data_IF_858972340825
#
_entry.id   IF_858972340825
#
_cell.length_a   1.000
_cell.length_b   1.000
_cell.length_c   1.000
_cell.angle_alpha   90.00
_cell.angle_beta   90.00
_cell.angle_gamma   90.00
#
_symmetry.space_group_name_H-M   'P 1'
#
loop_
_entity.id
_entity.type
_entity.pdbx_description
1 polymer ?
#
# COMPACT_ATOMS: atom_id res chain seq x y z
N UNK A 1 12.65 -29.45 46.24
CA UNK A 1 11.30 -30.16 46.10
C UNK A 1 10.66 -28.52 46.00
N UNK A 2 10.24 -28.24 45.10
CA UNK A 2 9.61 -27.05 45.21
C UNK A 2 8.22 -27.35 44.04
N UNK A 3 7.13 -27.28 44.23
CA UNK A 3 5.96 -27.71 43.32
C UNK A 3 5.77 -26.64 42.24
N UNK A 4 5.45 -27.46 41.27
CA UNK A 4 5.16 -27.13 40.03
C UNK A 4 3.39 -26.31 40.07
N UNK A 5 2.84 -25.14 39.71
CA UNK A 5 1.83 -24.93 39.35
C UNK A 5 0.93 -25.10 38.40
N UNK A 6 -0.38 -26.01 38.89
CA UNK A 6 -0.97 -26.41 37.94
C UNK A 6 -1.96 -25.39 36.61
N UNK A 7 -1.96 -25.86 35.45
CA UNK A 7 -1.88 -25.86 34.49
C UNK A 7 -3.65 -25.64 34.46
N UNK A 8 -4.10 -24.11 34.21
CA UNK A 8 -5.83 -24.10 33.73
C UNK A 8 -6.13 -24.90 32.64
N UNK A 9 -7.70 -24.80 32.58
CA UNK A 9 -8.03 -25.75 31.38
C UNK A 9 -8.66 -24.62 30.07
N UNK A 10 -7.43 -24.28 29.41
CA UNK A 10 -7.57 -23.91 28.37
C UNK A 10 -6.62 -24.09 27.30
N UNK A 11 -6.43 -25.57 27.23
CA UNK A 11 -5.47 -25.80 26.20
C UNK A 11 -6.18 -27.43 25.55
N UNK A 12 -7.60 -27.49 25.58
CA UNK A 12 -8.63 -28.16 24.52
C UNK A 12 -9.98 -27.57 23.48
N UNK A 13 -8.32 -26.92 22.50
CA UNK A 13 -9.37 -26.70 20.97
C UNK A 13 -7.96 -26.01 19.94
N UNK A 14 -7.36 -27.12 19.52
CA UNK A 14 -6.76 -27.57 18.10
C UNK A 14 -5.87 -28.77 18.51
N UNK A 15 -6.79 -29.97 18.24
CA UNK A 15 -6.70 -30.98 17.07
C UNK A 15 -7.54 -32.08 16.45
N UNK A 16 -7.99 -31.33 15.78
CA UNK A 16 -8.77 -32.08 14.92
C UNK A 16 -8.08 -32.46 13.53
N UNK A 17 -6.78 -33.58 13.25
CA UNK A 17 -6.21 -34.28 12.52
C UNK A 17 -6.77 -35.29 12.38
N UNK A 18 -6.98 -35.51 11.21
CA UNK A 18 -7.34 -36.48 10.03
C UNK A 18 -7.59 -37.96 10.68
N UNK A 19 -9.10 -38.80 11.28
CA UNK A 19 -8.90 -39.88 11.25
C UNK A 19 -9.39 -40.96 9.84
N UNK A 20 -8.66 -40.94 9.61
CA UNK A 20 -8.75 -42.54 8.53
C UNK A 20 -9.58 -43.60 8.51
N UNK A 21 -10.35 -44.19 8.58
CA UNK A 21 -10.98 -45.17 8.52
C UNK A 21 -10.20 -46.40 8.09
N UNK A 22 -9.33 -47.35 8.43
CA UNK A 22 -8.91 -48.33 7.32
C UNK A 22 -10.58 -49.28 7.08
N UNK A 23 -10.59 -49.24 5.94
CA UNK A 23 -11.82 -50.05 5.10
C UNK A 23 -11.35 -51.36 5.40
N UNK A 24 -12.39 -51.87 6.77
CA UNK A 24 -12.77 -53.15 6.62
C UNK A 24 -13.11 -54.13 5.41
N UNK A 25 -12.32 -55.19 5.05
CA UNK A 25 -13.05 -55.87 3.60
C UNK A 25 -13.74 -57.01 4.06
N UNK A 26 -15.22 -56.81 3.80
CA UNK A 26 -16.48 -57.60 4.14
C UNK A 26 -16.37 -57.79 2.55
N UNK A 27 -16.14 -59.50 2.39
CA UNK A 27 -16.46 -60.15 1.25
C UNK A 27 -18.19 -60.53 1.27
N UNK A 28 -18.91 -60.05 0.90
CA UNK A 28 -20.12 -59.96 0.29
C UNK A 28 -20.02 -60.50 -1.47
N UNK A 29 -21.01 -61.59 -1.85
CA UNK A 29 -21.19 -62.10 -3.17
C UNK A 29 -21.25 -61.37 -4.43
N UNK A 30 -20.83 -61.30 -5.45
CA UNK A 30 -20.94 -60.71 -6.56
C UNK A 30 -21.95 -61.43 -7.37
N UNK A 31 -23.26 -60.67 -6.94
CA UNK A 31 -24.19 -60.62 -7.67
C UNK A 31 -23.90 -60.33 -9.59
N UNK A 32 -24.00 -61.19 -10.01
CA UNK A 32 -23.75 -60.41 -11.69
C UNK A 32 -25.13 -59.42 -12.03
N UNK A 33 -24.51 -58.36 -12.03
CA UNK A 33 -25.16 -57.11 -12.63
C UNK A 33 -24.92 -56.64 -13.93
N UNK A 34 -25.50 -56.81 -15.60
CA UNK A 34 -25.20 -56.80 -16.18
C UNK A 34 -24.53 -55.22 -17.07
N UNK A 35 -23.42 -55.72 -17.67
CA UNK A 35 -22.26 -54.63 -17.71
C UNK A 35 -23.29 -53.33 -18.34
N UNK A 36 -24.65 -53.05 -18.99
CA UNK A 36 -25.16 -52.18 -20.21
C UNK A 36 -26.20 -51.06 -18.50
N UNK A 37 -25.52 -51.21 -17.29
CA UNK A 37 -26.33 -50.32 -16.47
C UNK A 37 -24.88 -49.54 -15.98
N UNK A 38 -24.11 -49.78 -15.59
CA UNK A 38 -22.61 -49.19 -15.09
C UNK A 38 -22.59 -48.50 -16.18
N UNK A 39 -22.35 -48.43 -17.23
CA UNK A 39 -22.07 -47.37 -18.56
C UNK A 39 -22.91 -46.43 -17.98
N UNK A 40 -24.25 -46.29 -18.24
CA UNK A 40 -25.54 -45.60 -18.36
C UNK A 40 -25.59 -44.40 -17.11
N UNK A 41 -24.84 -45.34 -15.78
CA UNK A 41 -24.97 -44.29 -14.65
C UNK A 41 -23.52 -43.29 -14.58
N UNK A 42 -22.60 -43.83 -15.08
CA UNK A 42 -21.63 -43.01 -15.01
C UNK A 42 -21.22 -41.78 -16.30
N UNK A 43 -22.44 -42.06 -17.28
CA UNK A 43 -22.35 -41.07 -18.35
C UNK A 43 -23.56 -40.12 -17.53
N UNK A 44 -24.47 -40.88 -16.83
CA UNK A 44 -25.54 -39.18 -16.31
C UNK A 44 -24.82 -38.21 -15.35
N UNK A 45 -23.74 -38.62 -15.15
CA UNK A 45 -22.96 -37.56 -13.56
C UNK A 45 -21.75 -37.14 -13.97
N UNK A 46 -21.55 -37.42 -15.51
CA UNK A 46 -20.33 -36.47 -16.43
C UNK A 46 -20.47 -34.98 -16.49
N UNK A 47 -19.75 -34.16 -15.71
CA UNK A 47 -19.73 -32.97 -15.57
C UNK A 47 -19.10 -32.17 -16.67
N UNK A 48 -19.04 -31.26 -16.96
CA UNK A 48 -17.78 -29.98 -17.56
C UNK A 48 -17.76 -28.72 -17.07
N UNK A 49 -16.74 -28.03 -17.43
CA UNK A 49 -16.22 -26.19 -16.96
C UNK A 49 -16.52 -25.52 -17.74
N UNK A 50 -17.34 -24.54 -18.29
CA UNK A 50 -17.73 -23.53 -18.45
C UNK A 50 -17.27 -22.30 -18.35
N UNK A 51 -16.34 -21.72 -19.07
CA UNK A 51 -16.51 -20.22 -18.86
C UNK A 51 -17.51 -19.33 -19.68
N UNK A 52 -17.94 -18.28 -18.82
CA UNK A 52 -19.17 -17.69 -19.69
C UNK A 52 -18.26 -16.25 -19.56
N UNK A 53 -18.25 -15.61 -20.47
CA UNK A 53 -17.76 -13.90 -20.91
C UNK A 53 -19.14 -13.63 -21.03
N UNK A 54 -19.75 -12.13 -20.24
CA UNK A 54 -20.74 -11.51 -20.70
C UNK A 54 -20.06 -10.24 -20.92
N UNK A 55 -20.60 -9.14 -21.89
CA UNK A 55 -20.30 -7.64 -21.98
C UNK A 55 -21.05 -7.23 -22.47
N UNK A 56 -21.10 -5.66 -22.23
CA UNK A 56 -22.10 -5.09 -22.43
C UNK A 56 -22.66 -3.62 -21.64
N UNK A 57 -23.66 -2.96 -21.94
CA UNK A 57 -24.10 -1.93 -21.32
C UNK A 57 -24.58 -2.25 -19.83
N UNK A 58 -24.35 -1.79 -18.75
CA UNK A 58 -24.37 -2.21 -17.43
C UNK A 58 -25.74 -1.54 -17.14
N UNK A 59 -26.66 -2.34 -16.26
CA UNK A 59 -28.15 -2.18 -15.73
C UNK A 59 -28.57 -2.75 -14.51
N UNK A 60 -29.14 -2.59 -13.69
CA UNK A 60 -29.83 -2.94 -12.37
C UNK A 60 -30.44 -4.31 -12.82
N UNK A 61 -29.66 -5.14 -12.43
CA UNK A 61 -30.69 -6.81 -12.39
C UNK A 61 -29.81 -7.77 -13.07
N UNK A 62 -28.77 -7.26 -14.32
CA UNK A 62 -28.29 -8.18 -15.10
C UNK A 62 -27.52 -9.47 -14.70
N UNK A 63 -26.53 -9.36 -13.59
CA UNK A 63 -26.23 -10.71 -13.00
C UNK A 63 -27.23 -11.42 -12.24
N UNK A 64 -28.12 -10.84 -11.30
CA UNK A 64 -29.47 -11.46 -11.17
C UNK A 64 -29.93 -12.38 -12.08
N UNK A 65 -30.66 -11.98 -13.18
CA UNK A 65 -31.24 -12.84 -14.31
C UNK A 65 -30.06 -13.61 -14.93
N UNK A 66 -29.08 -13.37 -14.89
CA UNK A 66 -28.14 -14.70 -15.25
C UNK A 66 -27.86 -16.05 -14.34
N UNK A 67 -27.73 -15.25 -12.97
CA UNK A 67 -27.73 -16.32 -11.86
C UNK A 67 -29.16 -17.18 -12.29
N UNK A 68 -29.83 -16.39 -12.03
CA UNK A 68 -31.31 -17.28 -11.99
C UNK A 68 -31.77 -18.29 -13.48
N UNK A 69 -31.04 -18.17 -14.23
CA UNK A 69 -30.62 -19.46 -15.49
C UNK A 69 -29.91 -20.33 -15.17
N UNK A 70 -28.59 -20.27 -14.63
CA UNK A 70 -27.85 -21.12 -14.08
C UNK A 70 -27.99 -21.34 -12.71
N UNK A 71 -29.32 -21.26 -11.82
CA UNK A 71 -29.16 -21.95 -10.91
C UNK A 71 -30.42 -23.11 -11.49
N UNK A 72 -31.46 -22.50 -12.23
CA UNK A 72 -32.12 -23.47 -12.46
C UNK A 72 -32.00 -24.98 -13.33
N UNK A 73 -30.45 -24.78 -14.02
CA UNK A 73 -29.14 -25.79 -14.81
C UNK A 73 -28.85 -26.84 -13.54
N UNK A 74 -28.79 -26.18 -12.55
CA UNK A 74 -27.83 -27.16 -11.26
C UNK A 74 -26.38 -26.34 -11.41
N UNK A 75 -26.07 -25.52 -11.92
CA UNK A 75 -24.47 -24.76 -12.30
C UNK A 75 -23.94 -24.76 -10.86
N UNK A 76 -22.62 -25.23 -10.62
CA UNK A 76 -22.31 -24.62 -9.96
C UNK A 76 -20.95 -23.77 -10.08
N UNK A 77 -21.18 -22.61 -9.31
CA UNK A 77 -19.89 -21.86 -9.47
C UNK A 77 -18.60 -22.20 -8.71
N UNK A 78 -17.26 -22.13 -9.61
CA UNK A 78 -16.14 -22.11 -9.21
C UNK A 78 -15.49 -20.70 -9.29
N UNK A 79 -15.55 -19.86 -10.07
CA UNK A 79 -15.26 -18.45 -9.55
C UNK A 79 -16.00 -17.62 -10.64
N UNK A 80 -16.04 -16.29 -10.12
CA UNK A 80 -16.33 -15.10 -10.68
C UNK A 80 -16.13 -13.64 -10.18
N UNK A 81 -15.94 -13.00 -11.59
CA UNK A 81 -15.45 -11.45 -11.53
C UNK A 81 -16.20 -10.73 -12.24
N UNK A 82 -16.43 -9.67 -12.19
CA UNK A 82 -17.25 -8.66 -12.71
C UNK A 82 -15.88 -7.32 -12.83
N UNK A 83 -15.89 -6.28 -13.70
CA UNK A 83 -15.52 -5.56 -14.06
C UNK A 83 -15.93 -4.30 -14.77
N UNK A 84 -16.17 -2.61 -14.37
CA UNK A 84 -16.81 -1.72 -15.13
C UNK A 84 -15.87 -0.80 -15.69
N UNK A 85 -15.82 -0.16 -16.88
CA UNK A 85 -15.63 0.76 -17.17
C UNK A 85 -16.22 1.61 -17.91
N UNK A 86 -16.14 2.58 -17.43
CA UNK A 86 -17.88 3.97 -18.12
C UNK A 86 -18.96 3.34 -17.60
N UNK A 87 -19.83 2.93 -18.86
CA UNK A 87 -20.80 2.28 -18.69
C UNK A 87 -21.17 0.52 -19.08
N UNK A 88 -19.71 0.37 -18.99
CA UNK A 88 -19.81 -0.93 -19.84
C UNK A 88 -19.36 -2.30 -18.71
N UNK A 89 -19.86 -3.06 -18.34
CA UNK A 89 -19.98 -4.40 -17.79
C UNK A 89 -18.80 -5.34 -18.34
N UNK A 90 -18.13 -5.85 -17.76
CA UNK A 90 -17.55 -7.41 -17.90
C UNK A 90 -17.60 -8.27 -16.75
N UNK A 91 -17.87 -9.21 -17.39
CA UNK A 91 -18.60 -10.21 -16.59
C UNK A 91 -18.15 -11.51 -16.88
N UNK A 92 -17.16 -12.66 -15.81
CA UNK A 92 -16.68 -13.44 -15.99
C UNK A 92 -17.16 -14.82 -14.96
N UNK A 93 -17.80 -16.22 -15.50
CA UNK A 93 -18.43 -16.84 -14.56
C UNK A 93 -17.79 -18.28 -14.96
N UNK A 94 -17.40 -18.92 -13.98
CA UNK A 94 -16.66 -20.30 -14.25
C UNK A 94 -17.53 -20.81 -13.36
N UNK A 95 -18.62 -21.66 -14.08
CA UNK A 95 -19.72 -22.72 -14.42
C UNK A 95 -18.89 -23.95 -14.13
N UNK A 96 -19.69 -25.33 -13.21
CA UNK A 96 -19.04 -26.62 -13.66
C UNK A 96 -20.38 -26.97 -13.62
N UNK A 97 -20.73 -27.77 -14.64
CA UNK A 97 -22.31 -28.32 -14.51
C UNK A 97 -22.71 -29.62 -15.76
N UNK A 98 -23.66 -30.38 -15.52
CA UNK A 98 -24.14 -31.87 -16.16
C UNK A 98 -23.73 -31.56 -17.74
N UNK A 99 -23.18 -32.58 -18.22
CA UNK A 99 -22.86 -32.18 -19.78
C UNK A 99 -24.21 -32.39 -20.26
N UNK A 100 -25.65 -32.94 -19.78
CA UNK A 100 -26.56 -32.99 -20.18
C UNK A 100 -27.36 -32.03 -20.35
N UNK A 101 -27.57 -30.82 -19.14
CA UNK A 101 -28.18 -29.85 -19.22
C UNK A 101 -27.34 -28.28 -19.44
N UNK A 102 -26.21 -28.42 -20.06
CA UNK A 102 -24.89 -27.45 -20.11
C UNK A 102 -25.85 -27.00 -21.93
N UNK A 103 -26.18 -27.54 -22.69
CA UNK A 103 -26.53 -27.16 -24.02
C UNK A 103 -27.62 -26.30 -24.11
N UNK A 104 -28.65 -26.95 -22.92
CA UNK A 104 -29.95 -25.84 -22.90
C UNK A 104 -29.69 -24.99 -21.70
N UNK A 105 -28.73 -24.89 -20.83
CA UNK A 105 -28.39 -23.37 -20.32
C UNK A 105 -27.63 -23.10 -20.87
N UNK A 106 -26.62 -22.94 -21.84
CA UNK A 106 -26.22 -21.83 -22.87
C UNK A 106 -26.93 -21.48 -24.16
N UNK A 107 -28.03 -21.93 -24.52
CA UNK A 107 -29.74 -21.64 -25.31
C UNK A 107 -29.74 -20.66 -24.78
N UNK A 108 -30.54 -21.21 -23.49
CA UNK A 108 -31.14 -20.28 -22.23
C UNK A 108 -30.75 -18.72 -22.20
N UNK A 109 -29.54 -18.92 -21.66
CA UNK A 109 -28.49 -17.21 -21.69
C UNK A 109 -28.10 -16.96 -23.31
N UNK A 110 -27.85 -17.74 -23.99
CA UNK A 110 -28.08 -16.91 -25.37
C UNK A 110 -29.10 -16.02 -26.19
N UNK A 111 -30.16 -16.55 -25.39
CA UNK A 111 -31.93 -15.53 -25.79
C UNK A 111 -31.96 -14.53 -24.51
N UNK A 112 -31.54 -14.50 -23.63
CA UNK A 112 -31.34 -13.82 -22.43
C UNK A 112 -30.48 -12.40 -22.69
N UNK A 113 -28.79 -12.78 -23.84
CA UNK A 113 -28.23 -11.98 -23.95
C UNK A 113 -28.84 -10.96 -24.76
N UNK A 114 -29.64 -11.29 -25.73
CA UNK A 114 -30.74 -10.08 -26.43
C UNK A 114 -31.42 -9.70 -26.15
N UNK A 115 -32.27 -10.51 -24.93
CA UNK A 115 -33.44 -9.22 -24.60
C UNK A 115 -32.19 -8.02 -23.52
N UNK A 116 -31.19 -8.83 -22.78
CA UNK A 116 -30.64 -7.65 -22.30
C UNK A 116 -29.26 -7.12 -22.97
N UNK A 117 -29.19 -7.16 -24.03
CA UNK A 117 -28.59 -6.04 -25.18
C UNK A 117 -26.96 -6.43 -24.64
N UNK A 118 -26.67 -7.65 -24.03
CA UNK A 118 -25.27 -8.07 -24.08
C UNK A 118 -24.80 -9.07 -25.01
N UNK A 119 -23.35 -8.96 -25.48
CA UNK A 119 -22.58 -10.25 -25.58
C UNK A 119 -22.57 -11.07 -24.51
N UNK A 120 -22.56 -12.42 -25.15
CA UNK A 120 -22.40 -13.61 -24.37
C UNK A 120 -21.03 -14.70 -25.02
N UNK A 121 -19.83 -15.60 -24.50
CA UNK A 121 -19.31 -16.02 -25.05
C UNK A 121 -19.17 -17.06 -23.88
N UNK A 122 -18.94 -18.47 -24.52
CA UNK A 122 -19.03 -19.45 -23.66
C UNK A 122 -17.64 -20.49 -24.18
N UNK A 123 -16.87 -20.64 -23.34
CA UNK A 123 -15.03 -21.39 -23.57
C UNK A 123 -15.50 -22.92 -22.40
N UNK A 124 -15.54 -23.84 -23.17
CA UNK A 124 -15.27 -25.08 -22.38
C UNK A 124 -14.19 -25.38 -21.80
N UNK A 125 -13.79 -25.42 -20.83
CA UNK A 125 -12.13 -25.59 -19.74
C UNK A 125 -12.16 -27.16 -19.55
N UNK A 126 -11.12 -27.60 -20.07
CA UNK A 126 -10.43 -29.06 -19.18
C UNK A 126 -10.39 -29.04 -18.55
N UNK A 127 -10.36 -30.59 -17.10
CA UNK A 127 -10.25 -30.43 -16.05
C UNK A 127 -8.72 -30.46 -15.87
N UNK A 128 -7.70 -30.66 -16.87
CA UNK A 128 -6.16 -30.30 -16.98
C UNK A 128 -6.09 -28.73 -16.73
N UNK A 129 -6.83 -28.38 -17.29
CA UNK A 129 -6.53 -26.66 -17.61
C UNK A 129 -7.23 -26.14 -16.87
N UNK A 130 -8.14 -26.35 -15.99
CA UNK A 130 -8.55 -25.62 -14.52
C UNK A 130 -7.65 -26.18 -13.13
N UNK A 131 -7.45 -27.73 -13.16
CA UNK A 131 -6.23 -28.32 -12.25
C UNK A 131 -5.17 -27.20 -12.67
N UNK A 132 -4.40 -27.04 -13.85
CA UNK A 132 -3.41 -25.79 -14.02
C UNK A 132 -3.36 -24.45 -13.49
N UNK A 133 -4.67 -24.34 -13.50
CA UNK A 133 -5.32 -22.97 -12.99
C UNK A 133 -5.07 -22.65 -11.72
N UNK A 134 -5.65 -24.30 -10.89
CA UNK A 134 -6.09 -23.86 -9.73
C UNK A 134 -4.52 -24.38 -9.19
N UNK A 135 -3.11 -24.94 -9.58
CA UNK A 135 -2.22 -24.68 -9.06
C UNK A 135 -1.29 -23.95 -9.28
N UNK A 136 -1.80 -23.00 -9.81
CA UNK A 136 -1.21 -21.09 -10.21
C UNK A 136 -1.54 -20.45 -8.89
N UNK A 137 -2.68 -21.05 -8.10
CA UNK A 137 -3.19 -19.97 -7.22
C UNK A 137 -1.99 -20.50 -5.48
N UNK A 138 -1.93 -19.36 -5.23
CA UNK A 138 -0.87 -19.23 -3.71
C UNK A 138 0.64 -18.92 -3.98
N UNK A 139 0.95 -18.64 -5.28
CA UNK A 139 1.94 -18.00 -5.97
C UNK A 139 1.95 -16.77 -5.03
N UNK A 140 3.35 -15.91 -4.69
CA UNK A 140 3.85 -14.79 -4.12
C UNK A 140 2.71 -13.76 -5.28
N UNK A 141 2.15 -12.68 -4.44
CA UNK A 141 1.55 -11.86 -5.02
C UNK A 141 2.41 -10.66 -4.08
N UNK A 142 2.26 -9.27 -5.14
CA UNK A 142 2.64 -8.25 -5.03
C UNK A 142 1.21 -6.89 -5.56
N UNK A 143 1.71 -6.04 -5.06
CA UNK A 143 1.31 -4.57 -5.86
C UNK A 143 1.94 -3.63 -6.11
N UNK A 144 1.88 -3.41 -7.63
CA UNK A 144 2.70 -1.90 -7.72
C UNK A 144 1.55 -0.74 -8.24
N UNK A 145 1.85 0.20 -7.34
CA UNK A 145 1.11 1.16 -7.30
C UNK A 145 1.80 1.81 -8.44
N UNK A 146 1.29 2.90 -9.44
CA UNK A 146 2.03 4.11 -10.23
C UNK A 146 1.00 5.03 -10.36
N UNK A 147 1.67 6.05 -9.42
CA UNK A 147 0.91 7.57 -9.34
C UNK A 147 1.51 8.25 -9.74
N UNK A 148 1.11 9.98 -10.53
CA UNK A 148 1.19 11.02 -10.81
C UNK A 148 0.57 11.76 -11.05
N UNK A 149 0.56 13.24 -11.55
CA UNK A 149 -0.16 14.16 -11.72
C UNK A 149 -0.98 14.25 -12.61
N UNK A 150 -0.65 13.06 -13.46
CA UNK A 150 -0.93 12.38 -15.38
C UNK A 150 -0.35 11.18 -15.58
N UNK A 151 -1.30 10.28 -15.94
CA UNK A 151 -0.78 9.02 -16.43
C UNK A 151 -1.47 8.54 -18.20
N UNK A 152 -0.34 8.69 -18.79
CA UNK A 152 -0.02 8.11 -20.17
C UNK A 152 0.29 7.03 -20.46
N UNK A 153 -0.61 6.67 -21.89
CA UNK A 153 -0.20 5.06 -22.33
C UNK A 153 1.40 4.84 -21.90
N UNK A 154 2.38 5.54 -22.50
CA UNK A 154 3.28 5.72 -22.98
C UNK A 154 4.09 4.85 -21.26
N UNK A 155 3.67 6.14 -20.58
CA UNK A 155 3.80 5.18 -18.61
C UNK A 155 3.64 4.18 -18.26
N UNK A 156 2.91 4.11 -19.00
CA UNK A 156 1.80 2.82 -18.03
C UNK A 156 2.50 1.35 -19.27
N UNK A 157 3.06 1.80 -20.58
CA UNK A 157 3.47 0.64 -21.24
C UNK A 157 4.91 0.28 -21.06
N UNK A 158 5.94 1.85 -20.11
CA UNK A 158 7.32 1.12 -20.12
C UNK A 158 7.06 0.31 -18.71
N UNK A 159 5.98 0.56 -17.64
CA UNK A 159 5.67 0.19 -16.28
C UNK A 159 5.42 -1.37 -16.74
N UNK A 160 4.47 -1.64 -17.12
CA UNK A 160 4.24 -2.89 -17.72
C UNK A 160 5.44 -3.84 -18.25
N UNK A 161 6.19 -3.69 -19.15
CA UNK A 161 6.78 -3.76 -19.99
C UNK A 161 8.29 -4.58 -18.89
N UNK A 162 8.61 -3.79 -17.76
CA UNK A 162 9.15 -3.87 -16.44
C UNK A 162 8.50 -4.84 -15.72
N UNK A 163 7.41 -5.12 -15.19
CA UNK A 163 6.90 -6.49 -14.88
C UNK A 163 6.74 -7.68 -15.98
N UNK A 164 6.75 -7.41 -16.97
CA UNK A 164 6.92 -8.57 -17.90
C UNK A 164 7.95 -9.45 -18.07
N UNK A 165 9.38 -8.54 -17.98
CA UNK A 165 10.92 -8.46 -18.07
C UNK A 165 10.97 -9.99 -16.53
N UNK A 166 10.11 -9.39 -15.94
CA UNK A 166 10.86 -9.93 -14.30
C UNK A 166 9.72 -11.18 -14.29
N UNK A 167 9.05 -11.47 -15.11
CA UNK A 167 8.60 -12.91 -15.22
C UNK A 167 7.08 -12.50 -14.25
N UNK A 168 6.65 -11.37 -13.95
CA UNK A 168 5.47 -11.20 -13.08
C UNK A 168 3.87 -10.81 -13.92
N UNK A 169 2.78 -11.70 -13.73
CA UNK A 169 1.67 -11.87 -14.43
C UNK A 169 0.63 -10.66 -13.50
N UNK A 170 -0.22 -9.72 -14.77
CA UNK A 170 -1.00 -8.31 -14.24
C UNK A 170 -2.11 -9.59 -13.84
N UNK A 171 -2.82 -10.22 -12.52
CA UNK A 171 -4.17 -10.27 -12.53
C UNK A 171 -5.21 -9.14 -12.49
N UNK A 172 -4.64 -7.94 -12.13
CA UNK A 172 -6.08 -7.05 -11.83
C UNK A 172 -5.38 -5.71 -12.23
N UNK A 173 -6.33 -4.78 -12.76
CA UNK A 173 -6.08 -3.40 -12.69
C UNK A 173 -6.66 -2.17 -12.63
N UNK A 174 -6.64 -1.84 -11.12
CA UNK A 174 -7.52 -0.86 -10.48
C UNK A 174 -7.32 0.91 -10.57
N UNK A 175 -8.05 1.62 -10.72
CA UNK A 175 -7.88 2.63 -10.82
C UNK A 175 -8.40 3.38 -9.10
N UNK A 176 -7.54 4.30 -8.05
CA UNK A 176 -7.61 4.62 -7.52
C UNK A 176 -8.17 5.76 -6.79
N UNK A 177 -7.54 6.80 -7.94
CA UNK A 177 -8.14 8.05 -8.01
C UNK A 177 -9.85 8.14 -8.45
N UNK A 178 -10.15 9.49 -8.16
CA UNK A 178 -11.53 9.60 -8.74
C UNK A 178 -11.24 9.98 -10.37
N UNK A 179 -12.62 9.82 -10.73
CA UNK A 179 -12.62 10.19 -12.40
C UNK A 179 -12.43 11.24 -12.30
N UNK A 180 -11.86 12.38 -13.32
CA UNK A 180 -12.22 13.63 -13.44
C UNK A 180 -12.83 14.35 -14.97
N UNK A 181 -13.68 15.56 -14.71
CA UNK A 181 -13.91 15.87 -15.85
C UNK A 181 -12.92 16.44 -16.48
N UNK A 182 -13.18 16.21 -17.91
CA UNK A 182 -12.09 16.62 -18.96
C UNK A 182 -12.11 18.47 -19.35
N UNK A 183 -13.43 19.09 -18.73
CA UNK A 183 -13.58 20.32 -18.77
C UNK A 183 -13.12 21.19 -17.83
N UNK A 184 -12.82 20.97 -16.38
CA UNK A 184 -12.13 21.80 -15.47
C UNK A 184 -10.62 20.95 -15.30
N UNK A 185 -9.59 22.13 -15.48
CA UNK A 185 -8.31 21.51 -15.23
C UNK A 185 -8.21 21.84 -13.71
N UNK A 186 -8.04 21.53 -12.63
CA UNK A 186 -7.49 21.55 -11.56
C UNK A 186 -6.13 21.12 -11.46
N UNK A 187 -4.72 22.17 -10.88
CA UNK A 187 -3.24 21.89 -10.41
C UNK A 187 -3.46 21.33 -10.08
N UNK A 188 -3.99 21.03 -8.77
CA UNK A 188 -3.90 19.80 -7.51
C UNK A 188 -3.84 18.13 -8.12
N UNK A 189 -4.10 17.99 -9.27
CA UNK A 189 -4.56 16.27 -10.02
C UNK A 189 -3.76 15.22 -10.15
N UNK A 190 -4.07 14.40 -9.36
CA UNK A 190 -3.80 12.93 -9.51
C UNK A 190 -4.33 11.71 -10.12
N UNK A 191 -3.44 10.71 -10.75
CA UNK A 191 -3.79 9.63 -11.09
C UNK A 191 -3.15 8.87 -10.43
N UNK A 192 -3.65 7.42 -10.02
CA UNK A 192 -3.46 6.53 -9.57
C UNK A 192 -3.64 5.04 -9.95
N UNK A 193 -3.04 4.23 -10.63
CA UNK A 193 -3.26 3.23 -10.53
C UNK A 193 -2.68 1.78 -9.69
N UNK A 194 -3.02 0.90 -9.38
CA UNK A 194 -2.81 -0.02 -8.74
C UNK A 194 -2.57 -1.65 -9.97
N UNK A 195 -1.52 -2.43 -9.80
CA UNK A 195 -1.65 -3.17 -10.64
C UNK A 195 -1.64 -4.46 -9.69
N UNK A 196 -2.36 -5.51 -9.55
CA UNK A 196 -2.04 -6.89 -8.44
C UNK A 196 -1.52 -7.95 -9.69
N UNK A 197 -0.32 -8.35 -8.84
CA UNK A 197 0.46 -9.19 -9.41
C UNK A 197 0.99 -9.99 -9.26
N UNK A 198 0.95 -11.07 -9.89
CA UNK A 198 1.40 -12.90 -9.43
C UNK A 198 2.64 -13.28 -9.87
N UNK A 199 3.98 -13.86 -8.89
CA UNK A 199 4.59 -14.79 -9.35
C UNK A 199 5.65 -13.91 -8.46
N UNK A 200 7.06 -14.68 -8.94
CA UNK A 200 8.13 -13.91 -7.83
C UNK A 200 9.41 -13.84 -8.99
N UNK A 201 9.69 -12.32 -8.57
CA UNK A 201 10.33 -11.37 -9.97
C UNK A 201 11.58 -11.89 -9.60
N UNK A 202 12.10 -11.88 -11.08
CA UNK A 202 13.48 -12.72 -11.38
C UNK A 202 14.21 -12.30 -10.52
N UNK A 203 14.52 -11.12 -10.99
CA UNK A 203 15.48 -9.67 -9.85
C UNK A 203 14.76 -8.68 -9.00
N UNK A 204 14.49 -9.04 -8.58
CA UNK A 204 13.63 -7.51 -7.68
C UNK A 204 14.42 -6.38 -7.26
N UNK A 205 15.46 -6.65 -7.35
CA UNK A 205 16.45 -5.36 -7.63
C UNK A 205 16.94 -4.32 -8.70
N UNK A 206 16.63 -5.26 -9.62
CA UNK A 206 17.12 -5.05 -11.01
C UNK A 206 16.04 -4.55 -11.49
N UNK A 207 14.63 -4.79 -10.58
CA UNK A 207 13.40 -4.68 -10.96
C UNK A 207 12.92 -3.14 -10.68
N UNK A 208 13.55 -2.90 -9.34
CA UNK A 208 13.29 -2.17 -7.92
C UNK A 208 14.15 -0.60 -8.95
N UNK A 209 15.06 -0.58 -9.26
CA UNK A 209 16.39 0.08 -9.81
C UNK A 209 15.95 0.91 -11.36
N UNK A 210 15.19 -0.37 -12.07
CA UNK A 210 14.47 -0.39 -13.13
C UNK A 210 12.93 1.26 -12.91
N UNK A 211 12.24 0.69 -12.22
CA UNK A 211 10.96 1.37 -11.61
C UNK A 211 11.46 2.99 -10.97
N UNK A 212 12.50 3.07 -10.44
CA UNK A 212 13.28 4.34 -9.74
C UNK A 212 13.73 4.85 -11.15
N UNK A 213 14.52 4.87 -12.38
CA UNK A 213 14.96 5.09 -13.49
C UNK A 213 13.66 5.67 -14.05
N UNK A 214 12.87 4.83 -14.48
CA UNK A 214 11.73 5.08 -15.14
C UNK A 214 10.69 6.36 -14.40
N UNK A 215 10.56 6.38 -13.28
CA UNK A 215 9.97 7.25 -12.18
C UNK A 215 10.70 8.61 -12.57
N UNK A 216 12.15 8.88 -12.55
CA UNK A 216 13.26 9.93 -12.88
C UNK A 216 12.61 10.51 -14.21
N UNK A 217 12.47 9.77 -15.16
CA UNK A 217 12.69 9.94 -16.47
C UNK A 217 10.89 9.98 -16.97
N UNK A 218 10.11 9.69 -16.30
CA UNK A 218 8.70 10.16 -16.66
C UNK A 218 7.61 10.75 -15.66
N UNK A 219 8.68 11.30 -14.54
CA UNK A 219 7.73 12.04 -13.73
C UNK A 219 6.88 11.51 -12.88
N UNK A 220 6.95 10.06 -12.46
CA UNK A 220 5.38 9.24 -12.04
C UNK A 220 6.49 8.69 -10.75
N UNK A 221 5.24 8.00 -9.75
CA UNK A 221 6.25 7.54 -8.68
C UNK A 221 6.01 6.19 -8.72
N UNK A 222 6.46 5.54 -7.97
CA UNK A 222 5.86 3.83 -8.11
C UNK A 222 6.00 3.42 -6.15
N UNK A 223 5.10 2.10 -5.89
CA UNK A 223 5.19 1.57 -5.25
C UNK A 223 5.29 0.14 -4.80
N UNK A 224 6.01 -0.52 -5.10
CA UNK A 224 6.09 -2.24 -5.18
C UNK A 224 5.90 -2.82 -3.75
N UNK A 225 5.09 -3.42 -3.04
CA UNK A 225 5.03 -3.70 -1.95
C UNK A 225 4.25 -5.41 -2.06
N UNK A 226 4.53 -6.47 -1.49
CA UNK A 226 4.12 -7.63 -0.98
C UNK A 226 2.30 -7.67 -0.57
N UNK A 227 1.45 -7.85 -1.66
CA UNK A 227 0.29 -8.33 -0.95
C UNK A 227 0.27 -9.03 0.25
N UNK A 228 0.70 -8.83 1.50
CA UNK A 228 0.35 -9.47 2.61
C UNK A 228 -1.09 -9.04 3.56
N UNK A 229 -1.49 -9.48 4.61
CA UNK A 229 -2.23 -8.83 5.42
C UNK A 229 -1.64 -7.28 6.28
N UNK A 230 -0.59 -7.21 6.68
CA UNK A 230 -0.30 -6.22 7.01
C UNK A 230 -0.11 -5.35 6.06
N UNK A 231 0.00 -5.14 4.81
CA UNK A 231 -0.66 -4.03 3.55
C UNK A 231 -1.63 -3.28 4.37
N UNK A 232 -2.40 -3.70 4.87
CA UNK A 232 -3.94 -2.64 4.79
C UNK A 232 -4.30 -2.81 6.13
N UNK A 233 -3.24 -3.08 7.11
CA UNK A 233 -3.56 -3.44 8.53
C UNK A 233 -2.52 -2.10 9.30
N UNK A 234 -1.88 -1.18 8.62
CA UNK A 234 -0.98 -0.60 9.01
C UNK A 234 -1.29 0.44 9.95
N UNK A 235 -0.60 0.96 11.40
CA UNK A 235 -1.34 1.40 12.34
C UNK A 235 -0.38 2.59 12.71
N UNK A 236 0.89 2.53 12.74
CA UNK A 236 1.74 3.44 13.03
C UNK A 236 2.45 4.55 12.08
N UNK A 237 1.94 5.54 12.04
CA UNK A 237 2.86 6.49 10.73
C UNK A 237 4.31 7.27 11.82
N UNK A 238 5.39 7.57 11.23
CA UNK A 238 6.88 8.46 11.52
C UNK A 238 6.87 8.99 10.56
N UNK A 239 7.06 10.44 10.37
CA UNK A 239 7.42 11.46 9.50
C UNK A 239 8.99 12.13 10.06
N UNK A 240 9.46 12.22 9.64
CA UNK A 240 10.53 13.16 9.63
C UNK A 240 9.47 14.53 9.11
N UNK A 241 10.26 15.93 9.95
CA UNK A 241 9.47 17.08 9.97
C UNK A 241 10.31 18.30 8.68
N UNK A 242 11.48 18.12 8.76
CA UNK A 242 12.33 19.45 8.09
C UNK A 242 12.31 18.64 6.75
N UNK A 243 11.85 19.34 5.49
CA UNK A 243 11.97 18.99 3.93
C UNK A 243 11.04 17.63 4.01
N UNK A 244 10.09 17.70 4.86
CA UNK A 244 9.37 16.25 4.57
C UNK A 244 7.56 17.18 5.17
N UNK A 245 7.03 17.32 6.65
CA UNK A 245 6.05 18.05 6.46
C UNK A 245 6.05 19.56 6.50
N UNK A 246 7.32 19.79 6.28
CA UNK A 246 7.43 21.70 5.93
C UNK A 246 8.58 21.49 4.94
N UNK A 247 8.42 22.67 4.26
CA UNK A 247 9.26 22.45 3.11
C UNK A 247 10.40 23.53 2.99
N UNK A 248 11.03 23.58 4.29
CA UNK A 248 11.93 24.22 4.81
C UNK A 248 12.92 23.77 6.11
N UNK A 249 14.12 24.12 6.03
CA UNK A 249 15.00 23.45 7.62
C UNK A 249 14.87 24.60 8.63
N UNK A 250 13.96 24.03 9.64
CA UNK A 250 13.95 24.79 10.67
C UNK A 250 15.62 25.52 11.33
N UNK A 251 16.49 24.88 11.05
CA UNK A 251 17.56 25.89 11.43
C UNK A 251 18.45 26.67 10.25
N UNK A 252 18.06 26.69 9.44
CA UNK A 252 18.39 27.88 8.29
C UNK A 252 17.24 28.53 8.80
N UNK A 253 15.74 28.74 8.99
CA UNK A 253 14.93 29.78 9.45
C UNK A 253 15.81 30.53 10.59
N UNK A 254 16.46 30.23 11.30
CA UNK A 254 16.53 30.41 12.90
C UNK A 254 18.36 31.29 12.41
N UNK A 255 18.82 30.53 11.78
CA UNK A 255 20.43 30.79 11.30
C UNK A 255 19.85 32.45 10.73
N UNK A 256 19.32 32.46 9.61
CA UNK A 256 18.62 33.90 8.89
C UNK A 256 18.38 34.82 9.64
N UNK A 257 17.11 34.35 10.86
CA UNK A 257 16.85 35.95 11.70
C UNK A 257 18.02 36.06 12.76
N UNK A 258 19.19 35.24 12.96
CA UNK A 258 20.15 35.27 13.65
C UNK A 258 21.29 36.08 12.98
N UNK A 259 21.48 36.35 11.78
CA UNK A 259 22.29 36.64 10.69
C UNK A 259 23.53 35.95 10.48
N UNK A 260 23.34 34.33 11.00
CA UNK A 260 24.37 33.83 10.54
C UNK A 260 24.23 32.68 9.52
N UNK A 261 23.33 32.75 8.90
CA UNK A 261 22.75 31.43 7.61
C UNK A 261 23.66 31.07 7.10
N UNK A 262 24.87 31.72 6.46
CA UNK A 262 25.96 31.38 5.75
C UNK A 262 27.29 30.36 6.32
N UNK A 263 27.48 30.45 7.90
CA UNK A 263 27.88 30.19 8.39
C UNK A 263 26.98 28.94 8.99
N UNK A 264 26.03 28.89 9.08
CA UNK A 264 25.36 27.82 9.27
C UNK A 264 25.44 26.67 7.71
N UNK A 265 25.27 27.55 7.07
CA UNK A 265 24.96 26.39 5.34
C UNK A 265 26.27 26.50 5.18
N UNK A 266 27.78 26.46 5.91
CA UNK A 266 28.97 26.23 5.57
C UNK A 266 29.25 24.83 6.13
N UNK A 267 28.62 24.81 7.99
CA UNK A 267 29.39 23.53 8.34
C UNK A 267 27.98 22.64 7.92
N UNK A 268 26.97 22.73 7.05
CA UNK A 268 26.09 21.84 6.88
C UNK A 268 26.69 21.29 5.40
N UNK A 269 27.38 22.38 4.32
CA UNK A 269 27.95 21.68 3.26
C UNK A 269 29.29 20.89 4.05
N UNK A 270 29.86 20.73 5.04
CA UNK A 270 30.87 19.77 5.73
C UNK A 270 30.41 18.71 5.65
N UNK A 271 29.52 18.50 6.77
CA UNK A 271 28.27 17.79 7.15
C UNK A 271 28.20 16.38 5.66
N UNK A 272 27.84 17.39 5.07
CA UNK A 272 27.45 16.46 3.34
C UNK A 272 28.49 16.14 2.52
N UNK A 273 29.82 16.64 2.63
CA UNK A 273 31.16 16.02 2.47
C UNK A 273 31.51 14.52 3.19
N UNK A 274 30.84 14.68 4.69
CA UNK A 274 31.19 13.55 5.45
C UNK A 274 32.60 14.31 6.28
N UNK A 275 33.02 15.56 6.14
CA UNK A 275 33.77 15.84 6.86
C UNK A 275 33.81 15.66 8.47
N UNK A 276 32.77 16.26 8.80
CA UNK A 276 31.91 16.27 10.51
C UNK A 276 30.53 15.40 10.41
N UNK A 277 30.84 14.62 11.95
CA UNK A 277 29.40 13.98 11.63
C UNK A 277 28.02 14.79 12.07
N UNK A 278 26.75 14.03 12.16
CA UNK A 278 25.62 14.96 12.13
C UNK A 278 25.43 15.14 13.53
N UNK A 279 26.27 14.91 14.65
CA UNK A 279 26.44 15.78 16.15
C UNK A 279 27.04 16.62 15.98
N UNK A 280 28.31 16.43 15.82
CA UNK A 280 29.32 17.07 15.87
C UNK A 280 28.92 19.04 14.71
N UNK A 281 28.32 18.49 13.48
CA UNK A 281 27.28 19.13 13.14
C UNK A 281 25.90 20.02 13.02
N UNK A 282 25.59 19.71 13.97
CA UNK A 282 24.39 19.88 14.55
C UNK A 282 24.79 21.10 16.13
N UNK A 283 25.93 20.70 16.71
CA UNK A 283 25.94 21.18 17.99
C UNK A 283 26.71 22.69 17.87
N UNK A 284 27.70 22.76 16.73
CA UNK A 284 28.28 23.68 15.96
C UNK A 284 27.13 24.79 15.17
N UNK A 285 26.36 24.24 14.78
CA UNK A 285 25.21 25.07 14.40
C UNK A 285 24.11 25.62 15.20
N UNK A 286 24.12 25.16 16.40
CA UNK A 286 23.22 25.64 17.20
C UNK A 286 23.54 26.20 18.11
N UNK A 287 25.51 26.05 18.34
CA UNK A 287 26.11 27.30 19.35
C UNK A 287 26.29 28.63 18.66
N UNK A 288 25.91 28.62 16.93
CA UNK A 288 25.77 30.18 16.69
C UNK A 288 24.55 30.80 16.69
N UNK A 289 23.21 30.26 17.17
CA UNK A 289 21.69 30.49 17.54
C UNK A 289 21.85 31.40 18.95
N UNK A 290 23.25 31.82 19.35
CA UNK A 290 23.19 31.93 20.68
C UNK A 290 22.81 33.30 20.72
N UNK A 291 22.33 34.10 21.71
CA UNK A 291 21.99 35.06 21.92
C UNK A 291 20.52 35.32 21.18
N UNK A 292 19.97 34.81 20.46
CA UNK A 292 19.02 35.16 19.74
C UNK A 292 17.56 35.18 20.29
N UNK A 293 16.78 35.72 20.09
CA UNK A 293 15.16 36.16 20.85
C UNK A 293 14.85 34.50 20.78
N UNK A 294 13.86 33.61 21.61
CA UNK A 294 13.04 32.87 21.43
C UNK A 294 12.00 32.96 20.70
N UNK A 295 11.56 34.52 20.78
CA UNK A 295 10.07 34.85 19.96
C UNK A 295 10.07 34.79 18.82
N UNK A 296 11.29 34.79 17.99
CA UNK A 296 10.83 34.75 16.24
C UNK A 296 10.68 32.99 16.18
N UNK A 297 10.68 31.79 17.18
CA UNK A 297 10.28 30.60 16.83
C UNK A 297 8.87 30.45 16.48
N UNK A 298 8.04 31.41 17.23
CA UNK A 298 6.66 31.53 17.21
C UNK A 298 6.20 32.15 15.32
N UNK A 299 6.88 33.21 14.98
CA UNK A 299 6.58 34.02 14.16
C UNK A 299 7.14 33.05 13.05
N UNK A 300 8.33 32.38 12.58
CA UNK A 300 8.92 30.93 12.18
C UNK A 300 7.66 30.17 11.93
N UNK A 301 6.99 29.43 12.55
CA UNK A 301 6.34 28.42 13.13
C UNK A 301 4.90 28.84 12.54
N UNK A 302 4.06 30.37 12.20
CA UNK A 302 2.98 30.62 11.68
C UNK A 302 2.94 30.53 10.21
N UNK A 303 4.23 30.61 9.65
CA UNK A 303 4.56 31.28 8.34
C UNK A 303 5.76 29.64 8.10
N UNK A 304 5.64 29.26 8.50
CA UNK A 304 6.39 28.08 7.64
C UNK A 304 5.87 27.40 6.68
N UNK A 305 6.26 26.75 5.22
CA UNK A 305 5.15 26.44 4.38
C UNK A 305 5.22 25.30 4.59
N UNK A 306 3.88 24.61 4.89
CA UNK A 306 3.59 23.24 4.95
C UNK A 306 3.50 22.60 3.35
N UNK A 307 4.20 20.89 3.61
CA UNK A 307 4.34 20.29 2.55
C UNK A 307 2.96 20.19 1.54
N UNK A 308 3.04 20.20 0.30
CA UNK A 308 1.49 19.40 -0.58
C UNK A 308 1.17 18.47 -0.15
N UNK A 309 -0.49 18.55 0.20
CA UNK A 309 -1.06 16.96 0.87
C UNK A 309 -1.24 16.71 2.52
N UNK A 310 -0.29 17.39 3.17
CA UNK A 310 -0.20 17.23 4.28
C UNK A 310 -1.58 17.22 5.19
N UNK A 311 -2.27 18.88 4.81
CA UNK A 311 -3.52 18.23 5.72
C UNK A 311 -4.93 17.74 5.17
N UNK A 312 -4.49 17.10 4.02
CA UNK A 312 -5.44 15.71 3.73
C UNK A 312 -5.32 14.76 3.83
N UNK A 313 -3.47 14.07 4.24
CA UNK A 313 -2.64 13.30 4.76
C UNK A 313 -3.33 13.24 6.23
N UNK A 314 -2.97 14.05 6.72
CA UNK A 314 -3.24 13.76 8.54
C UNK A 314 -5.02 13.88 8.69
N UNK A 315 -5.76 14.42 8.08
CA UNK A 315 -7.41 14.22 8.31
C UNK A 315 -7.59 12.97 7.98
N UNK A 316 -7.04 12.29 7.38
CA UNK A 316 -7.48 10.99 7.07
C UNK A 316 -6.77 9.63 7.42
N UNK A 317 -5.88 9.91 7.57
CA UNK A 317 -5.15 9.21 8.94
C UNK A 317 -5.42 9.27 9.99
N UNK A 318 -5.92 10.27 11.24
CA UNK A 318 -6.73 10.16 12.33
C UNK A 318 -8.01 9.83 11.87
N UNK A 319 -8.76 10.00 10.68
CA UNK A 319 -9.93 8.88 10.77
C UNK A 319 -10.01 8.19 10.77
N UNK A 320 -9.45 7.37 10.03
CA UNK A 320 -8.55 6.07 10.47
C UNK A 320 -8.00 5.40 11.29
N UNK A 321 -7.35 6.16 12.44
CA UNK A 321 -7.50 5.98 13.61
C UNK A 321 -5.77 5.53 13.92
N UNK A 322 -5.10 6.55 12.85
CA UNK A 322 -3.47 5.77 12.86
C UNK A 322 -2.94 6.93 14.12
N UNK A 323 -1.57 5.77 14.49
CA UNK A 323 -0.83 6.82 15.40
C UNK A 323 0.33 7.52 14.59
N UNK A 324 0.35 8.81 14.60
CA UNK A 324 1.29 9.48 14.19
C UNK A 324 2.18 10.03 15.02
N UNK A 325 3.84 9.99 14.58
CA UNK A 325 4.69 10.70 15.24
C UNK A 325 5.86 11.38 14.08
N UNK A 326 6.18 12.70 14.74
CA UNK A 326 7.12 13.23 14.50
C UNK A 326 8.49 12.72 14.87
N UNK A 327 9.34 12.00 14.42
CA UNK A 327 11.03 12.02 14.49
C UNK A 327 11.35 12.84 13.87
N UNK A 328 12.14 13.43 14.38
CA UNK A 328 12.97 14.67 13.43
C UNK A 328 14.25 15.51 14.57
N UNK A 329 15.19 15.49 13.32
CA UNK A 329 16.53 16.02 13.55
C UNK A 329 15.95 17.62 13.96
N UNK A 330 15.42 17.96 13.74
CA UNK A 330 15.00 19.82 13.68
C UNK A 330 14.85 19.75 15.47
N UNK A 331 13.90 20.57 15.31
CA UNK A 331 13.18 21.15 16.73
C UNK A 331 12.05 20.98 17.63
N UNK A 332 11.97 20.68 19.09
CA UNK A 332 10.95 20.31 19.36
C UNK A 332 9.87 21.25 19.66
N UNK A 333 9.91 22.51 19.21
CA UNK A 333 9.18 23.88 19.17
C UNK A 333 8.20 23.62 17.57
N UNK A 334 8.81 23.67 16.76
CA UNK A 334 8.41 23.37 15.52
C UNK A 334 7.55 22.29 15.69
N UNK A 335 7.69 21.02 15.89
CA UNK A 335 6.55 19.97 16.36
C UNK A 335 5.64 19.98 16.97
N UNK A 336 6.00 20.32 18.10
CA UNK A 336 4.39 20.65 18.88
C UNK A 336 3.57 21.73 18.45
N UNK A 337 4.16 22.83 17.70
CA UNK A 337 3.41 23.21 16.77
C UNK A 337 2.59 23.01 15.87
N UNK A 338 2.83 21.95 15.25
CA UNK A 338 2.54 20.71 14.14
C UNK A 338 1.70 19.63 15.17
N UNK A 339 1.92 19.39 16.02
CA UNK A 339 1.06 18.21 16.83
C UNK A 339 -0.15 19.39 17.21
N UNK A 340 0.27 20.33 17.41
CA UNK A 340 -1.26 20.82 17.99
C UNK A 340 -2.02 21.29 16.45
N UNK A 341 -1.43 21.53 15.71
CA UNK A 341 -2.37 22.00 14.54
C UNK A 341 -3.22 20.93 13.67
N UNK A 342 -2.37 19.56 14.05
CA UNK A 342 -2.60 17.86 13.24
C UNK A 342 -3.39 17.39 14.31
N UNK A 343 -2.86 17.01 15.48
CA UNK A 343 -3.39 16.26 16.27
C UNK A 343 -2.79 15.18 16.46
N UNK A 344 -1.38 15.36 16.28
CA UNK A 344 -0.32 14.15 16.02
C UNK A 344 0.06 13.20 17.31
N UNK A 345 0.44 12.56 17.74
CA UNK A 345 0.36 11.83 18.90
C UNK A 345 1.45 12.05 19.39
N UNK A 346 2.80 11.96 18.84
CA UNK A 346 3.63 11.75 19.58
C UNK A 346 5.02 12.54 18.66
N UNK A 347 5.73 13.59 19.43
CA UNK A 347 7.12 13.98 19.09
C UNK A 347 7.96 14.20 19.74
N UNK A 348 9.34 13.52 19.15
CA UNK A 348 10.49 13.23 19.15
C UNK A 348 11.21 14.32 18.42
N UNK A 349 12.13 15.38 18.83
CA UNK A 349 13.24 16.34 17.74
C UNK A 349 14.03 16.97 19.23
N UNK A 350 14.37 17.66 19.07
CA UNK A 350 15.76 18.45 19.73
C UNK A 350 15.74 19.60 20.60
N UNK A 351 15.37 19.93 21.95
CA UNK A 351 14.90 20.78 22.30
C UNK A 351 16.38 22.12 22.84
N UNK A 352 15.90 23.24 22.11
CA UNK A 352 17.12 24.04 22.48
C UNK A 352 17.06 24.65 23.92
N UNK A 353 18.00 25.02 24.59
CA UNK A 353 17.94 25.23 25.40
C UNK A 353 17.86 27.39 26.00
N UNK A 354 16.99 27.74 26.58
CA UNK A 354 16.48 29.00 26.68
C UNK A 354 16.92 29.90 28.02
N UNK A 355 17.05 30.62 28.32
CA UNK A 355 17.73 31.63 29.30
C UNK A 355 16.91 32.20 30.25
N UNK A 356 16.86 32.79 31.05
CA UNK A 356 16.00 33.63 31.65
C UNK A 356 15.18 35.09 31.04
N UNK A 357 16.34 35.44 30.33
CA UNK A 357 16.25 36.51 29.59
C UNK A 357 15.72 36.17 28.01
N UNK A 358 14.81 34.69 28.00
CA UNK A 358 14.21 34.54 26.94
C UNK A 358 15.18 34.52 25.25
N UNK A 359 16.51 34.08 26.01
CA UNK A 359 17.11 33.76 24.77
C UNK A 359 17.87 32.37 24.26
N UNK A 360 18.29 32.03 23.71
CA UNK A 360 18.98 30.83 22.92
C UNK A 360 20.24 30.88 23.55
N UNK A 361 20.32 30.03 24.22
CA UNK A 361 22.00 29.79 24.79
C UNK A 361 23.22 29.39 24.00
N UNK A 362 22.00 28.77 22.77
CA UNK A 362 23.88 28.02 22.12
C UNK A 362 23.76 26.39 22.14
N UNK A 363 23.08 26.07 22.64
CA UNK A 363 22.42 24.72 23.77
C UNK A 363 21.46 24.33 23.73
N UNK A 364 21.60 23.25 23.59
CA UNK A 364 20.62 21.38 23.25
C UNK A 364 20.49 21.16 24.75
N UNK A 365 19.25 20.50 25.00
CA UNK A 365 19.10 19.77 26.24
C UNK A 365 18.58 18.25 25.84
N UNK A 366 18.83 17.00 26.58
CA UNK A 366 18.90 16.05 26.64
C UNK A 366 19.81 15.39 25.13
N UNK A 367 19.67 14.07 24.70
CA UNK A 367 20.09 13.43 24.08
C UNK A 367 20.04 13.68 22.28
N UNK A 368 20.84 14.48 21.30
CA UNK A 368 20.44 14.37 20.14
C UNK A 368 20.11 13.62 18.98
N UNK A 369 18.24 13.34 18.38
CA UNK A 369 17.86 12.74 17.67
C UNK A 369 18.30 12.59 16.36
N UNK A 370 19.30 11.75 16.15
CA UNK A 370 20.17 11.15 15.37
C UNK A 370 19.12 10.47 14.66
N UNK A 371 20.05 9.64 13.36
CA UNK A 371 19.23 8.79 12.09
C UNK A 371 18.93 7.55 13.14
N UNK A 372 19.69 6.88 14.26
CA UNK A 372 20.05 5.81 14.73
C UNK A 372 18.64 5.94 16.45
N UNK A 373 18.61 6.87 15.99
CA UNK A 373 17.17 7.52 17.87
C UNK A 373 16.06 7.69 16.67
N UNK A 374 16.45 7.74 15.70
CA UNK A 374 14.87 7.71 14.90
C UNK A 374 14.20 6.39 14.41
N UNK A 375 15.45 5.41 14.41
CA UNK A 375 15.01 4.09 14.17
C UNK A 375 13.89 3.51 15.34
N UNK A 376 14.90 4.10 16.62
CA UNK A 376 14.76 3.62 17.81
C UNK A 376 13.64 3.76 18.41
N UNK A 377 13.00 5.12 17.81
CA UNK A 377 11.95 5.53 18.86
C UNK A 377 10.56 5.06 17.70
N UNK A 378 11.06 4.87 16.83
CA UNK A 378 9.85 3.91 15.92
C UNK A 378 9.76 2.47 16.71
N UNK A 379 10.93 1.81 17.03
CA UNK A 379 10.64 0.60 17.38
C UNK A 379 9.80 0.76 18.55
N UNK A 380 9.82 1.67 19.59
CA UNK A 380 9.84 2.22 20.88
C UNK A 380 8.20 2.68 20.84
N UNK A 381 8.04 3.40 19.97
CA UNK A 381 6.80 3.75 19.80
C UNK A 381 5.66 2.45 19.76
N UNK A 382 6.42 1.53 18.39
CA UNK A 382 5.17 0.58 17.77
C UNK A 382 5.19 -0.49 19.20
N UNK A 383 5.93 -0.54 20.07
CA UNK A 383 5.62 -1.38 21.08
C UNK A 383 4.68 -1.01 22.32
N UNK A 384 4.82 0.49 22.51
CA UNK A 384 4.21 0.89 23.57
C UNK A 384 2.30 0.61 23.07
N UNK A 385 2.43 1.07 21.69
CA UNK A 385 1.61 0.80 21.10
C UNK A 385 0.57 -0.42 20.66
N UNK A 386 1.54 -1.40 20.78
CA UNK A 386 0.96 -2.23 20.67
C UNK A 386 1.15 -2.95 19.36
N UNK A 387 1.87 -2.24 18.20
CA UNK A 387 2.23 -2.21 16.50
C UNK A 387 3.07 -3.35 16.68
N UNK A 388 3.09 -4.66 15.32
CA UNK A 388 3.70 -4.64 14.67
C UNK A 388 5.24 -3.46 13.75
N UNK A 389 5.98 -4.05 13.42
CA UNK A 389 7.24 -3.19 12.53
C UNK A 389 6.85 -3.75 10.93
N UNK A 390 5.65 -4.63 10.85
CA UNK A 390 4.86 -4.58 9.74
C UNK A 390 4.35 -3.90 8.88
N UNK A 391 3.24 -3.39 10.39
CA UNK A 391 2.26 -2.52 10.10
C UNK A 391 2.56 -0.73 10.76
N UNK A 392 4.13 -0.27 10.65
CA UNK A 392 4.61 0.94 10.52
C UNK A 392 4.99 1.07 9.52
N UNK A 393 4.64 2.52 9.34
CA UNK A 393 5.32 3.70 8.18
C UNK A 393 6.39 4.54 8.37
N UNK A 394 7.37 5.09 7.83
CA UNK A 394 8.07 5.79 8.09
C UNK A 394 8.48 6.79 6.54
N UNK A 395 8.68 7.80 6.59
CA UNK A 395 8.57 8.94 5.41
C UNK A 395 9.25 10.23 6.45
N UNK A 396 10.33 10.17 5.44
CA UNK A 396 11.94 11.30 5.32
C UNK A 396 12.02 11.23 3.72
N UNK A 397 13.38 12.86 4.02
CA UNK A 397 14.00 13.19 2.53
C UNK A 397 15.56 12.85 2.35
N UNK A 398 15.68 12.49 4.33
CA UNK A 398 17.48 12.82 4.18
C UNK A 398 17.99 11.10 4.69
N UNK A 399 19.61 11.31 4.57
CA UNK A 399 19.97 10.44 4.76
C UNK A 399 19.94 10.01 6.64
N UNK A 400 19.90 10.96 7.04
CA UNK A 400 19.17 10.53 8.42
C UNK A 400 17.76 9.50 8.64
N UNK A 401 17.01 9.97 7.88
CA UNK A 401 16.05 8.96 7.64
C UNK A 401 16.00 7.21 7.62
N UNK A 402 17.22 7.01 7.09
CA UNK A 402 17.59 5.93 6.11
C UNK A 402 17.55 4.91 7.43
N UNK A 403 17.65 4.71 8.25
CA UNK A 403 17.28 4.08 9.65
C UNK A 403 16.20 3.60 9.60
N UNK A 404 15.60 4.20 10.32
CA UNK A 404 13.77 4.24 10.18
C UNK A 404 13.14 3.81 8.76
N UNK A 405 13.46 4.35 7.60
CA UNK A 405 12.64 3.88 6.94
C UNK A 405 13.03 2.58 6.45
N UNK A 406 14.36 1.79 7.23
CA UNK A 406 14.73 0.17 6.79
C UNK A 406 14.09 -0.02 7.52
N UNK A 407 13.79 -0.35 9.07
CA UNK A 407 13.43 -0.69 9.92
C UNK A 407 11.63 -0.89 10.08
N UNK A 408 10.93 0.11 9.10
CA UNK A 408 9.54 0.32 8.97
C UNK A 408 9.00 -1.04 8.00
N UNK A 409 7.82 -1.51 8.34
CA UNK A 409 6.61 -2.02 7.64
C UNK A 409 6.75 -1.22 6.22
N UNK A 410 7.01 -0.07 5.86
CA UNK A 410 6.71 0.97 4.77
C UNK A 410 7.37 1.75 4.79
N UNK A 411 8.85 2.05 4.48
CA UNK A 411 9.65 3.03 4.28
C UNK A 411 9.36 3.95 3.14
N UNK A 412 9.24 4.76 2.44
CA UNK A 412 9.21 5.80 1.64
C UNK A 412 10.08 6.94 2.16
N UNK A 413 10.63 6.97 0.80
CA UNK A 413 11.81 8.24 0.63
C UNK A 413 10.81 9.94 0.09
N UNK A 414 10.73 10.83 0.47
CA UNK A 414 9.88 11.95 0.05
C UNK A 414 10.67 12.48 -0.50
N UNK A 415 10.51 12.95 -2.06
CA UNK A 415 11.22 13.99 -2.45
C UNK A 415 12.73 14.06 -2.27
N UNK A 416 13.00 12.79 -1.49
CA UNK A 416 14.16 12.51 -1.35
C UNK A 416 15.61 13.21 -2.44
N UNK A 417 16.77 13.11 -2.08
CA UNK A 417 17.75 13.36 -2.67
C UNK A 417 18.39 11.63 -3.30
N UNK A 418 18.98 11.34 -4.53
CA UNK A 418 19.33 10.33 -5.47
C UNK A 418 20.01 8.70 -4.60
N UNK A 419 21.06 9.57 -3.69
CA UNK A 419 21.27 7.88 -2.44
C UNK A 419 20.38 7.87 -1.77
N UNK A 420 19.38 8.56 -1.36
CA UNK A 420 18.30 8.09 0.05
C UNK A 420 17.27 7.01 -0.83
N UNK A 421 17.05 7.88 -2.53
CA UNK A 421 16.19 7.13 -3.02
C UNK A 421 16.51 5.34 -3.43
N UNK A 422 17.97 5.53 -3.60
CA UNK A 422 18.42 4.37 -4.13
C UNK A 422 18.42 3.29 -2.87
N UNK A 423 18.61 3.60 -1.62
CA UNK A 423 18.07 2.43 -0.24
C UNK A 423 16.40 2.62 -0.03
N UNK A 424 15.55 3.11 -0.33
CA UNK A 424 14.64 3.17 0.01
C UNK A 424 13.71 1.97 -0.65
N UNK A 425 12.82 1.55 -0.32
CA UNK A 425 11.98 0.80 -1.18
C UNK A 425 10.67 1.44 -1.78
N UNK A 426 10.61 2.18 -1.26
CA UNK A 426 8.99 2.97 -2.28
C UNK A 426 10.28 4.56 -2.19
N UNK A 427 9.26 5.28 -3.27
CA UNK A 427 9.73 6.77 -3.47
C UNK A 427 8.41 7.61 -4.08
N UNK A 428 8.26 8.99 -3.31
CA UNK A 428 7.40 10.10 -3.68
C UNK A 428 7.86 11.21 -4.55
N UNK A 429 8.17 11.76 -5.70
CA UNK A 429 9.38 12.52 -6.02
C UNK A 429 8.63 13.45 -6.77
N UNK A 430 7.23 13.00 -7.53
CA UNK A 430 6.69 14.13 -8.07
C UNK A 430 4.86 14.62 -7.93
N UNK A 431 4.33 14.02 -6.41
CA UNK A 431 3.47 14.49 -5.76
C UNK A 431 3.28 14.83 -4.37
N UNK A 432 2.26 15.50 -3.86
CA UNK A 432 2.61 15.63 -2.26
C UNK A 432 2.22 14.71 -1.98
N UNK A 433 2.53 14.91 -0.45
CA UNK A 433 2.78 13.68 0.41
C UNK A 433 1.67 12.96 0.77
N UNK A 434 0.51 13.46 0.29
CA UNK A 434 -1.08 12.53 0.12
C UNK A 434 -0.93 11.34 -0.09
N UNK A 435 0.01 11.39 -1.14
CA UNK A 435 0.59 9.72 -2.21
C UNK A 435 0.60 8.92 -1.00
N UNK A 436 1.05 9.14 -0.16
CA UNK A 436 0.91 7.51 0.85
C UNK A 436 -0.23 7.27 1.10
N UNK A 437 -1.39 7.52 1.00
CA UNK A 437 -2.40 7.20 1.09
C UNK A 437 -2.86 6.08 0.29
N UNK A 438 -2.63 6.41 -1.44
CA UNK A 438 -2.93 5.37 -2.16
C UNK A 438 -1.93 4.14 -2.14
N UNK A 439 -0.38 4.31 -1.52
CA UNK A 439 0.48 3.21 -1.43
C UNK A 439 0.29 2.11 0.06
N UNK A 440 -1.00 3.01 0.57
CA UNK A 440 -1.86 2.40 1.24
C UNK A 440 -2.99 1.35 0.67
N UNK A 441 -3.13 2.19 -0.53
CA UNK A 441 -4.60 1.28 -1.26
C UNK A 441 -6.15 1.79 -0.89
N UNK A 442 -5.77 3.10 -0.26
CA UNK A 442 -6.67 4.10 -0.31
C UNK A 442 -7.40 4.30 -2.28
N UNK A 443 -8.77 4.71 -1.76
CA UNK A 443 -9.66 4.71 -2.81
C UNK A 443 -9.90 6.02 -2.50
N UNK A 444 -10.28 7.23 -3.59
CA UNK A 444 -11.43 8.83 -3.52
C UNK A 444 -12.43 7.91 -2.90
N UNK A 445 -12.56 7.52 -3.75
CA UNK A 445 -14.29 7.17 -3.25
C UNK A 445 -14.36 6.30 -2.19
N UNK A 446 -13.41 6.00 -1.02
CA UNK A 446 -13.85 5.72 0.17
C UNK A 446 -13.46 6.87 1.57
N UNK A 447 -12.93 7.85 0.60
CA UNK A 447 -12.24 9.09 1.57
C UNK A 447 -13.48 10.58 1.45
N UNK A 448 -15.05 9.64 0.24
CA UNK A 448 -16.08 11.21 0.16
C UNK A 448 -15.75 11.95 -0.22
N UNK A 449 -14.50 11.96 -1.07
CA UNK A 449 -14.07 13.02 -1.87
C UNK A 449 -14.28 13.12 -3.09
N UNK A 450 -15.38 12.40 -3.95
CA UNK A 450 -15.77 12.24 -4.96
C UNK A 450 -16.43 13.71 -5.50
N UNK A 451 -15.81 14.52 -6.33
CA UNK A 451 -16.49 15.62 -7.17
C UNK A 451 -15.75 17.10 -6.06
N UNK A 452 -15.05 17.05 -4.96
CA UNK A 452 -14.86 17.83 -4.36
C UNK A 452 -13.09 18.68 -4.96
N UNK A 453 -12.63 18.33 -5.49
CA UNK A 453 -11.24 18.41 -6.20
C UNK A 453 -11.43 19.33 -7.61
#
# INVERSE_FOLDING_TARGET
>A
MIPLPQLTKIDKICLFVWYIPQKTVISQSVGHRKPSQLTKIDEMDKKEQILISISGIDHPGLTAQVMEILARHEAQILDIGQADIHSTLSLGILVRINEMASGQMMKELLFKSTELHVNIDFVPISDDEYEDWVSRQGKNRYILTVIGRDLSARQIARATKVIAEQGLNIDSILRLTGRRSIRHQNKHVRACIEFSLRGTPKDRALMLGALMRLSTEEGIDFSFQKDDMYRRMRRLICFDMDSTLIQTECIDELAERAGVGDKVKAITERAMRGEIDFKESFTERVALLKGLDASVMQDIAEHMPITEGVDRLMSVLKRCGYKIAILSGGFTYFGEFLRRKYGIDYVYANELEIDDNNKLTGRYVGEIVDGHRKAELLKLIAQVEKVNLAQTIAVGDGANDLPMISEAGLGIAFHAKPRVKANASQAISNIGIDGVLYFLGFKDSYLGEQGKL
#
